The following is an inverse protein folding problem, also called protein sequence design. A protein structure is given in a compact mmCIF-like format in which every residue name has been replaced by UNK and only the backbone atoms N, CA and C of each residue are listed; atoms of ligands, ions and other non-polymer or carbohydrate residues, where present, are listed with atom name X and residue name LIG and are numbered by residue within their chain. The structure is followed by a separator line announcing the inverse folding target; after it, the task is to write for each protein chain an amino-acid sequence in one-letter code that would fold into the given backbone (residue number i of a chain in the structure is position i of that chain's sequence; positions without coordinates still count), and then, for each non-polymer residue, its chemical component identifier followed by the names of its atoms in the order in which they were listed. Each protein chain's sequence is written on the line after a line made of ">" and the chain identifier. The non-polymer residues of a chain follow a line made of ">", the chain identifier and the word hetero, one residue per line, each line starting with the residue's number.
data_IF_697286116585
#
_entry.id   IF_697286116585
#
_cell.length_a   1.000
_cell.length_b   1.000
_cell.length_c   1.000
_cell.angle_alpha   90.00
_cell.angle_beta   90.00
_cell.angle_gamma   90.00
#
_symmetry.space_group_name_H-M   'P 1'
#
loop_
_entity.id
_entity.type
_entity.pdbx_description
1 polymer ?
#
# COMPACT_ATOMS: atom_id res chain seq x y z
N UNK A 1 0.39 -12.33 8.13
CA UNK A 1 -0.85 -12.63 9.52
C UNK A 1 -1.47 -11.32 9.41
N UNK A 2 -1.99 -10.80 8.32
CA UNK A 2 -1.84 -9.38 7.74
C UNK A 2 -2.90 -8.48 8.05
N UNK A 3 -2.44 -7.27 8.38
CA UNK A 3 -3.03 -6.18 8.72
C UNK A 3 -3.67 -5.95 7.35
N UNK A 4 -5.14 -5.56 6.84
CA UNK A 4 -5.93 -5.04 5.64
C UNK A 4 -5.90 -3.64 6.05
N UNK A 5 -6.45 -3.09 4.78
CA UNK A 5 -6.82 -1.97 4.61
C UNK A 5 -7.20 -2.05 3.30
N UNK A 6 -8.60 -1.00 3.36
CA UNK A 6 -9.24 -0.96 1.99
C UNK A 6 -9.23 0.80 1.95
N UNK A 7 -8.60 1.20 0.76
CA UNK A 7 -8.62 2.70 0.51
C UNK A 7 -9.72 2.81 -0.79
N UNK A 8 -10.61 4.08 -0.45
CA UNK A 8 -11.08 4.58 -1.66
C UNK A 8 -9.68 5.67 -2.20
N UNK A 9 -9.68 5.70 -3.67
CA UNK A 9 -8.73 6.26 -4.24
C UNK A 9 -9.44 6.85 -5.69
N UNK A 10 -8.81 7.84 -6.37
CA UNK A 10 -9.33 9.01 -6.95
C UNK A 10 -7.82 9.29 -7.78
N UNK A 11 -7.57 7.96 -8.65
CA UNK A 11 -6.23 8.28 -9.54
C UNK A 11 -5.83 10.11 -10.43
N UNK A 12 -5.40 10.71 -10.35
CA UNK A 12 -4.88 11.82 -11.10
C UNK A 12 -5.09 10.92 -12.30
N UNK A 13 -5.86 12.26 -13.74
CA UNK A 13 -5.88 11.90 -14.86
C UNK A 13 -4.68 11.18 -15.55
N UNK A 14 -4.80 9.99 -15.94
CA UNK A 14 -3.42 9.54 -17.07
C UNK A 14 -2.84 8.71 -15.91
N UNK A 15 -3.13 8.93 -14.69
CA UNK A 15 -2.48 7.66 -13.59
C UNK A 15 -3.28 6.60 -13.34
N UNK A 16 -2.49 4.94 -13.73
CA UNK A 16 -3.04 3.99 -13.88
C UNK A 16 -3.36 3.18 -12.31
N UNK A 17 -4.42 2.82 -12.36
CA UNK A 17 -5.29 2.61 -11.02
C UNK A 17 -4.36 1.90 -10.33
N UNK A 18 -3.72 0.87 -10.88
CA UNK A 18 -3.03 -0.50 -10.13
C UNK A 18 -1.48 0.68 -10.06
N UNK A 19 -1.39 1.06 -10.84
CA UNK A 19 -0.30 1.80 -10.27
C UNK A 19 -0.15 2.86 -9.33
N UNK A 20 -1.35 3.60 -8.98
CA UNK A 20 -1.67 4.13 -7.66
C UNK A 20 -2.07 3.65 -6.30
N UNK A 21 -2.74 2.30 -6.90
CA UNK A 21 -2.87 1.35 -5.49
C UNK A 21 -1.27 0.76 -5.06
N UNK A 22 -0.12 0.56 -5.87
CA UNK A 22 0.66 0.45 -5.56
C UNK A 22 1.52 0.99 -4.84
N UNK A 23 1.87 2.50 -5.43
CA UNK A 23 2.38 3.49 -4.69
C UNK A 23 1.78 3.90 -3.54
N UNK A 24 0.49 3.77 -2.80
CA UNK A 24 -0.33 4.01 -1.82
C UNK A 24 0.16 2.47 -1.09
N UNK A 25 0.36 1.70 -1.42
CA UNK A 25 0.65 0.10 -0.71
C UNK A 25 2.40 0.58 -0.13
N UNK A 26 3.23 1.11 -1.46
CA UNK A 26 4.74 1.62 -1.34
C UNK A 26 5.39 2.35 0.03
N UNK A 27 4.35 3.28 -0.14
CA UNK A 27 4.68 4.69 0.63
C UNK A 27 4.47 4.55 1.84
N UNK A 28 3.74 3.75 2.37
CA UNK A 28 2.72 3.27 3.70
C UNK A 28 3.41 2.20 4.29
N UNK A 29 4.84 1.67 3.47
CA UNK A 29 5.46 0.38 4.22
C UNK A 29 7.03 1.06 4.16
N UNK A 30 7.76 0.31 2.43
CA UNK A 30 9.06 0.84 2.91
C UNK A 30 9.47 1.27 1.32
N UNK A 31 8.65 1.93 0.97
CA UNK A 31 9.09 2.45 -0.80
C UNK A 31 9.39 3.35 -0.41
N UNK A 32 10.08 4.26 -1.97
CA UNK A 32 10.83 5.71 -1.87
C UNK A 32 10.77 5.60 -3.44
N UNK A 33 10.46 7.22 -4.00
CA UNK A 33 10.59 6.95 -5.19
C UNK A 33 11.73 6.94 -5.94
N UNK A 34 12.96 6.17 -5.80
CA UNK A 34 13.47 5.66 -6.40
C UNK A 34 14.31 4.71 -5.82
N UNK A 35 15.06 3.56 -6.75
CA UNK A 35 15.71 2.35 -6.09
C UNK A 35 16.82 2.63 -5.23
N UNK A 36 16.58 1.86 -3.67
CA UNK A 36 17.41 2.32 -3.05
C UNK A 36 18.22 1.05 -2.80
N UNK A 37 19.70 0.73 -2.83
CA UNK A 37 20.64 -0.37 -2.84
C UNK A 37 19.93 -1.53 -1.34
N UNK A 38 19.68 -0.13 -0.49
CA UNK A 38 19.57 -0.74 1.21
C UNK A 38 18.45 -2.13 1.05
N UNK A 39 17.72 -1.87 0.48
CA UNK A 39 16.82 -3.06 0.30
C UNK A 39 17.24 -4.27 0.66
N UNK A 40 18.67 -4.50 -0.13
CA UNK A 40 19.08 -5.76 0.00
C UNK A 40 19.98 -6.24 1.30
N UNK A 41 19.57 -5.37 2.36
CA UNK A 41 20.03 -5.48 3.50
C UNK A 41 18.91 -6.31 4.41
N UNK A 42 17.88 -6.15 3.73
CA UNK A 42 16.73 -6.49 4.36
C UNK A 42 15.84 -7.70 3.78
N UNK A 43 14.76 -8.54 4.64
CA UNK A 43 14.20 -9.04 3.48
C UNK A 43 13.30 -8.48 3.11
N UNK A 44 13.76 -7.60 2.06
CA UNK A 44 12.70 -6.56 1.44
C UNK A 44 11.46 -7.60 1.26
N UNK A 45 11.07 -9.12 0.05
CA UNK A 45 9.92 -9.24 0.10
C UNK A 45 8.84 -9.69 1.34
N UNK A 46 9.65 -10.05 2.31
CA UNK A 46 8.65 -9.90 3.34
C UNK A 46 7.50 -8.42 4.36
N UNK A 47 8.66 -7.44 3.59
CA UNK A 47 8.24 -6.40 4.34
C UNK A 47 7.30 -5.12 3.52
N UNK A 48 7.30 -5.39 2.50
CA UNK A 48 6.83 -4.78 1.35
C UNK A 48 5.02 -5.21 1.12
N UNK A 49 4.64 -4.09 1.40
CA UNK A 49 2.96 -4.05 1.71
C UNK A 49 2.14 -4.38 -0.17
N UNK A 50 1.41 -5.20 0.13
CA UNK A 50 0.95 -5.81 -1.14
C UNK A 50 -0.40 -4.92 -1.80
N UNK A 51 -0.67 -4.51 -2.75
CA UNK A 51 -1.85 -4.01 -3.04
C UNK A 51 -2.45 -5.40 -4.30
N UNK A 52 -3.23 -5.98 -3.57
CA UNK A 52 -3.82 -7.86 -4.25
C UNK A 52 -5.27 -7.57 -5.21
N UNK A 53 -5.86 -6.40 -4.52
CA UNK A 53 -6.83 -6.27 -5.75
C UNK A 53 -7.11 -4.93 -5.87
N UNK A 54 -7.83 -3.88 -6.74
CA UNK A 54 -8.55 -2.64 -7.22
C UNK A 54 -10.08 -3.06 -7.78
N UNK A 55 -10.70 -2.79 -7.26
CA UNK A 55 -11.94 -2.95 -8.10
C UNK A 55 -12.43 -1.33 -8.57
N UNK A 56 -13.41 -0.97 -9.37
CA UNK A 56 -14.23 0.32 -9.52
C UNK A 56 -15.11 0.42 -8.16
N UNK A 57 -14.92 1.80 -7.85
CA UNK A 57 -16.30 1.78 -6.96
C UNK A 57 -17.91 2.06 -8.22
N UNK A 58 -18.63 1.18 -7.91
CA UNK A 58 -20.16 1.35 -7.93
C UNK A 58 -20.64 2.80 -8.43
N UNK A 59 -20.99 2.98 -9.37
CA UNK A 59 -21.78 4.77 -9.61
C UNK A 59 -20.89 5.30 -9.75
N UNK A 60 -19.48 5.66 -9.18
CA UNK A 60 -18.36 6.49 -9.42
C UNK A 60 -17.40 6.24 -10.47
N UNK A 61 -16.92 7.47 -11.70
CA UNK A 61 -16.22 7.03 -12.58
C UNK A 61 -14.66 7.49 -12.01
N UNK A 62 -13.94 6.94 -12.52
CA UNK A 62 -12.65 7.07 -11.85
C UNK A 62 -12.16 6.91 -10.66
N UNK A 63 -12.93 6.24 -9.87
CA UNK A 63 -12.61 6.15 -8.32
C UNK A 63 -12.20 4.40 -7.83
N UNK A 64 -12.05 4.12 -7.37
CA UNK A 64 -11.48 2.11 -7.21
C UNK A 64 -11.20 2.30 -5.54
N UNK A 65 -11.57 1.04 -5.46
CA UNK A 65 -11.50 0.45 -4.01
C UNK A 65 -10.20 -0.38 -4.26
N UNK A 66 -8.75 0.20 -3.29
CA UNK A 66 -7.86 -0.64 -2.97
C UNK A 66 -7.56 -1.34 -2.03
N UNK A 67 -7.17 -2.89 -2.13
CA UNK A 67 -7.21 -3.50 -1.15
C UNK A 67 -5.98 -4.11 -0.46
N UNK A 68 -5.14 -3.41 0.38
CA UNK A 68 -3.60 -3.44 0.70
C UNK A 68 -3.58 -4.30 1.36
N UNK A 69 -2.11 -5.66 1.39
CA UNK A 69 -1.85 -6.64 2.88
C UNK A 69 -0.65 -6.06 3.73
N UNK A 70 -0.38 -5.61 4.69
CA UNK A 70 0.35 -5.32 5.42
C UNK A 70 1.07 -6.71 6.15
N UNK A 71 2.48 -6.66 6.39
CA UNK A 71 3.13 -8.05 7.47
C UNK A 71 2.46 -7.39 8.94
N UNK A 72 2.27 -8.25 9.67
CA UNK A 72 2.08 -7.69 11.27
C UNK A 72 3.35 -7.28 11.70
N UNK A 73 4.80 -7.69 11.60
CA UNK A 73 5.87 -7.26 11.72
C UNK A 73 6.67 -5.65 11.84
N UNK A 74 5.64 -5.08 10.86
CA UNK A 74 5.35 -3.45 10.40
C UNK A 74 4.92 -2.66 11.25
N UNK A 75 4.36 -3.82 12.51
CA UNK A 75 3.41 -2.59 13.34
C UNK A 75 3.82 -2.90 14.87
N UNK A 76 4.36 -1.87 15.46
CA UNK A 76 4.78 -2.08 17.11
C UNK A 76 3.32 -2.75 17.77
N UNK A 77 3.47 -3.16 19.05
CA UNK A 77 2.39 -4.12 20.06
C UNK A 77 1.93 -2.89 20.38
N UNK A 78 0.56 -2.44 20.63
CA UNK A 78 -0.38 -2.07 21.14
C UNK A 78 -0.29 -0.39 20.62
N UNK A 79 0.46 -0.34 19.96
CA UNK A 79 0.55 1.33 19.53
C UNK A 79 0.15 1.66 18.25
N UNK A 80 -1.05 2.55 18.36
CA UNK A 80 -2.10 2.98 17.53
C UNK A 80 -1.41 4.27 17.21
N UNK A 81 -0.49 4.90 17.67
CA UNK A 81 0.40 6.10 16.98
C UNK A 81 1.57 5.50 15.54
N UNK A 82 1.81 4.18 15.76
CA UNK A 82 2.47 3.58 14.81
C UNK A 82 1.77 3.16 13.70
N UNK A 83 0.85 2.78 13.79
CA UNK A 83 -0.50 1.60 13.07
C UNK A 83 -0.83 3.13 12.19
N UNK A 84 -0.65 4.63 12.92
CA UNK A 84 -1.46 5.61 11.63
C UNK A 84 -0.49 6.66 11.87
N UNK A 85 1.07 5.91 11.51
CA UNK A 85 2.16 7.05 11.12
C UNK A 85 2.10 6.91 9.47
#
# INVERSE_FOLDING_TARGET
>A
TDVLALFRITPQPGVDPIEASAAIAGESSTATWTVVWTDLLTACDLYRAKAYRVDPVPNVADQYFAYIAYDIDLFEEGSIANLTA
#
